data_IF_947526320032
#
_entry.id   IF_947526320032
#
_cell.length_a   1.000
_cell.length_b   1.000
_cell.length_c   1.000
_cell.angle_alpha   90.00
_cell.angle_beta   90.00
_cell.angle_gamma   90.00
#
_symmetry.space_group_name_H-M   'P 1'
#
loop_
_entity.id
_entity.type
_entity.pdbx_description
1 polymer ?
#
# COMPACT_ATOMS: atom_id res chain seq x y z
N UNK A 1 70.72 -58.21 -8.14
CA UNK A 1 69.28 -58.40 -6.96
C UNK A 1 67.74 -58.62 -8.04
N UNK A 2 66.83 -59.30 -7.69
CA UNK A 2 65.54 -59.02 -7.96
C UNK A 2 64.62 -58.40 -8.11
N UNK A 3 63.74 -58.57 -9.35
CA UNK A 3 62.46 -58.37 -9.63
C UNK A 3 61.97 -57.11 -10.09
N UNK A 4 60.76 -56.54 -10.75
CA UNK A 4 59.43 -57.60 -11.71
C UNK A 4 59.29 -56.83 -12.21
N UNK A 5 57.62 -57.42 -13.03
CA UNK A 5 57.30 -56.88 -14.34
C UNK A 5 55.96 -56.26 -14.11
N UNK A 6 55.31 -55.86 -15.17
CA UNK A 6 54.07 -55.68 -15.37
C UNK A 6 53.10 -54.64 -14.63
N UNK A 7 52.41 -53.78 -15.30
CA UNK A 7 51.26 -53.85 -15.89
C UNK A 7 50.83 -51.95 -15.83
N UNK A 8 50.44 -51.82 -17.40
CA UNK A 8 49.88 -50.49 -17.64
C UNK A 8 48.23 -50.43 -16.90
N UNK A 9 47.99 -49.14 -16.15
CA UNK A 9 46.71 -48.83 -16.00
C UNK A 9 46.47 -47.44 -16.16
N UNK A 10 45.59 -47.19 -17.55
CA UNK A 10 45.79 -45.87 -18.11
C UNK A 10 44.17 -45.18 -17.23
N UNK A 11 44.54 -44.52 -15.96
CA UNK A 11 43.58 -43.86 -14.72
C UNK A 11 42.97 -42.46 -15.95
N UNK A 12 41.41 -42.76 -16.61
CA UNK A 12 40.92 -42.55 -17.06
C UNK A 12 40.35 -41.36 -15.91
N UNK A 13 40.70 -40.50 -15.23
CA UNK A 13 40.25 -39.39 -14.19
C UNK A 13 38.82 -38.76 -15.30
N UNK A 14 38.06 -39.28 -15.27
CA UNK A 14 36.41 -38.34 -15.65
C UNK A 14 36.49 -37.25 -14.40
N UNK A 15 36.59 -36.08 -14.34
CA UNK A 15 36.36 -34.96 -14.52
C UNK A 15 35.05 -34.98 -14.84
N UNK A 16 34.51 -35.19 -13.77
CA UNK A 16 32.77 -34.98 -13.93
C UNK A 16 32.24 -33.00 -13.35
N UNK A 17 32.23 -32.47 -14.27
CA UNK A 17 31.93 -31.40 -13.95
C UNK A 17 31.02 -31.26 -13.39
N UNK A 18 30.66 -31.60 -12.03
CA UNK A 18 29.60 -30.71 -11.38
C UNK A 18 29.05 -29.47 -11.93
N UNK A 19 28.80 -28.85 -12.71
CA UNK A 19 27.76 -27.90 -13.57
C UNK A 19 27.13 -27.69 -11.95
N UNK A 20 27.79 -26.49 -11.40
CA UNK A 20 26.10 -25.97 -10.66
C UNK A 20 25.60 -25.10 -12.29
N UNK A 21 24.47 -25.92 -12.26
CA UNK A 21 23.81 -25.18 -13.08
C UNK A 21 23.10 -23.91 -12.40
N UNK A 22 23.77 -22.94 -12.27
CA UNK A 22 22.73 -21.64 -11.61
C UNK A 22 21.92 -21.69 -12.46
N UNK A 23 20.41 -22.15 -11.79
CA UNK A 23 19.26 -21.82 -11.87
C UNK A 23 18.94 -20.14 -12.24
N UNK A 24 19.30 -20.06 -13.09
CA UNK A 24 18.63 -19.07 -13.91
C UNK A 24 17.60 -18.47 -13.63
N UNK A 25 17.08 -18.35 -12.33
CA UNK A 25 15.78 -17.96 -12.02
C UNK A 25 15.22 -16.94 -13.37
N UNK A 26 14.28 -17.65 -14.19
CA UNK A 26 13.78 -17.10 -15.23
C UNK A 26 12.88 -15.76 -14.38
N UNK A 27 13.34 -14.86 -14.89
CA UNK A 27 12.09 -13.66 -14.23
C UNK A 27 10.95 -14.01 -15.05
N UNK A 28 10.09 -14.64 -14.06
CA UNK A 28 8.50 -14.70 -15.35
C UNK A 28 7.85 -13.75 -14.22
N UNK A 29 7.73 -12.54 -15.03
CA UNK A 29 6.41 -11.72 -14.69
C UNK A 29 6.70 -10.21 -14.07
N UNK A 30 5.95 -9.05 -14.68
CA UNK A 30 6.55 -7.66 -15.20
C UNK A 30 6.54 -6.72 -14.32
N UNK A 31 7.18 -7.60 -12.94
CA UNK A 31 7.45 -6.19 -12.10
C UNK A 31 8.56 -5.40 -12.42
N UNK A 32 8.39 -4.32 -12.85
CA UNK A 32 9.34 -3.18 -13.30
C UNK A 32 10.23 -2.73 -11.68
N UNK A 33 11.66 -3.53 -11.97
CA UNK A 33 12.17 -2.74 -10.51
C UNK A 33 12.54 -1.36 -10.97
N UNK A 34 11.94 -0.47 -9.65
CA UNK A 34 12.48 1.05 -9.36
C UNK A 34 13.91 0.77 -9.20
N UNK A 35 14.45 1.79 -9.83
CA UNK A 35 15.92 2.20 -9.61
C UNK A 35 16.63 2.73 -7.98
N UNK A 36 15.58 3.11 -7.58
CA UNK A 36 15.32 3.37 -6.09
C UNK A 36 15.73 2.43 -5.15
N UNK A 37 15.30 1.01 -5.64
CA UNK A 37 14.65 0.07 -4.69
C UNK A 37 13.88 -0.03 -4.11
N UNK A 38 12.88 1.27 -4.31
CA UNK A 38 11.44 1.59 -3.28
C UNK A 38 10.53 0.58 -3.68
N UNK A 39 9.62 -0.11 -3.40
CA UNK A 39 8.57 -0.61 -4.19
C UNK A 39 7.84 0.38 -4.12
N UNK A 40 6.53 0.30 -5.37
CA UNK A 40 6.00 1.46 -5.82
C UNK A 40 5.14 2.17 -4.86
N UNK A 41 4.05 1.30 -4.37
CA UNK A 41 3.09 1.33 -2.63
C UNK A 41 3.15 0.92 -1.66
N UNK A 42 4.36 0.98 -1.20
CA UNK A 42 5.11 0.47 -0.09
C UNK A 42 5.44 1.75 0.28
N UNK A 43 5.28 2.48 1.74
CA UNK A 43 6.10 3.48 2.10
C UNK A 43 7.72 3.23 2.30
N UNK A 44 8.51 4.38 2.25
CA UNK A 44 9.74 4.08 2.34
C UNK A 44 10.40 3.38 4.00
N UNK A 45 9.27 4.17 4.60
CA UNK A 45 9.47 3.87 6.44
C UNK A 45 8.92 2.27 6.69
N UNK A 46 8.46 1.91 5.60
CA UNK A 46 7.49 0.58 6.38
C UNK A 46 9.17 -0.29 6.56
N UNK A 47 8.67 -1.10 8.26
CA UNK A 47 9.93 -1.74 8.54
C UNK A 47 9.96 -3.05 7.67
N UNK A 48 11.37 -3.69 7.35
CA UNK A 48 11.48 -4.36 5.90
C UNK A 48 10.65 -5.80 7.03
N UNK A 49 11.13 -6.05 8.17
CA UNK A 49 10.49 -7.15 8.54
C UNK A 49 8.47 -7.58 8.69
N UNK A 50 7.94 -6.46 7.77
CA UNK A 50 6.31 -6.16 7.87
C UNK A 50 6.51 -6.49 6.20
N UNK A 51 7.70 -6.62 5.73
CA UNK A 51 7.57 -7.29 4.34
C UNK A 51 6.77 -7.92 3.65
N UNK A 52 6.41 -9.06 4.91
CA UNK A 52 6.29 -10.65 4.80
C UNK A 52 5.37 -10.89 5.81
N UNK A 53 3.93 -11.60 5.48
CA UNK A 53 3.41 -12.55 6.44
C UNK A 53 3.27 -13.54 6.34
N UNK A 54 3.62 -14.37 7.56
CA UNK A 54 3.01 -15.79 7.78
C UNK A 54 1.50 -16.30 7.88
N UNK A 55 0.61 -16.49 6.87
CA UNK A 55 -0.42 -16.76 7.43
C UNK A 55 -1.06 -17.86 8.67
N UNK A 56 -2.37 -17.98 9.05
CA UNK A 56 -2.70 -19.25 10.14
C UNK A 56 -2.45 -20.63 9.29
N UNK A 57 -2.29 -20.74 8.18
CA UNK A 57 -2.11 -21.78 7.09
C UNK A 57 -1.05 -22.85 6.78
N UNK A 58 0.34 -21.48 6.88
CA UNK A 58 1.55 -21.68 6.74
C UNK A 58 1.95 -20.63 5.45
N UNK A 59 0.82 -20.12 4.54
CA UNK A 59 1.11 -19.35 3.36
C UNK A 59 1.77 -17.72 3.92
N UNK A 60 3.13 -17.78 3.15
CA UNK A 60 3.54 -16.51 2.81
C UNK A 60 2.95 -15.10 2.10
N UNK A 61 3.04 -14.62 2.70
CA UNK A 61 2.28 -13.38 2.12
C UNK A 61 3.03 -11.86 1.55
N UNK A 62 3.24 -11.34 1.04
CA UNK A 62 4.10 -10.27 0.75
C UNK A 62 2.82 -8.62 0.75
N UNK A 63 3.94 -8.14 1.12
CA UNK A 63 3.25 -6.65 1.50
C UNK A 63 3.67 -5.71 0.08
N UNK A 64 2.37 -5.26 -0.37
CA UNK A 64 1.92 -4.82 -1.67
C UNK A 64 1.64 -3.33 -2.01
N UNK A 65 1.05 -2.95 -0.47
CA UNK A 65 0.78 -1.37 0.01
C UNK A 65 0.90 -0.91 1.39
N UNK A 66 1.24 -0.18 1.39
CA UNK A 66 1.66 0.75 2.53
C UNK A 66 1.91 2.01 2.67
N UNK A 67 1.05 2.50 4.21
CA UNK A 67 1.63 3.96 4.45
C UNK A 67 1.14 4.01 5.90
N UNK A 68 2.73 4.96 6.18
CA UNK A 68 2.58 5.20 7.87
C UNK A 68 2.02 6.46 8.10
N UNK A 69 1.85 7.09 7.63
CA UNK A 69 1.04 8.38 8.26
C UNK A 69 2.03 9.09 9.02
N UNK A 70 3.38 8.97 8.89
CA UNK A 70 3.74 9.78 10.09
C UNK A 70 4.67 10.90 9.61
N UNK A 71 4.21 11.40 8.71
CA UNK A 71 4.95 12.69 7.80
C UNK A 71 3.50 13.76 8.27
N UNK A 72 3.26 14.60 9.54
CA UNK A 72 2.71 15.70 10.02
C UNK A 72 2.01 16.75 8.85
N UNK A 73 0.47 16.90 9.17
CA UNK A 73 0.32 17.94 7.84
C UNK A 73 0.25 17.77 6.82
N UNK A 74 0.28 16.49 5.65
CA UNK A 74 -0.62 15.98 5.09
C UNK A 74 -1.81 17.22 5.07
N UNK A 75 -2.10 17.21 3.35
CA UNK A 75 -2.96 17.40 2.56
C UNK A 75 -3.42 16.69 1.70
N UNK A 76 -4.32 15.63 1.87
CA UNK A 76 -5.28 14.93 1.17
C UNK A 76 -6.05 15.38 0.02
N UNK A 77 -5.77 16.70 -0.79
CA UNK A 77 -6.66 17.53 -1.39
C UNK A 77 -6.49 16.58 -2.84
N UNK A 78 -7.24 16.58 -4.07
CA UNK A 78 -6.76 16.45 -5.33
C UNK A 78 -5.36 16.91 -5.74
N UNK A 79 -4.52 16.11 -6.01
CA UNK A 79 -3.23 16.37 -6.11
C UNK A 79 -2.12 17.07 -4.95
N UNK A 80 -2.54 17.07 -3.72
CA UNK A 80 -1.81 16.92 -2.89
C UNK A 80 -1.24 16.26 -2.40
N UNK A 81 -1.52 15.06 -2.32
CA UNK A 81 -1.00 13.48 -1.74
C UNK A 81 -0.98 12.48 -3.14
N UNK A 82 0.16 11.77 -3.03
CA UNK A 82 0.73 11.08 -4.40
C UNK A 82 -0.03 10.01 -4.56
N UNK A 83 -0.97 9.05 -3.41
CA UNK A 83 -1.25 7.88 -3.22
C UNK A 83 -3.17 8.47 -2.71
N UNK A 84 -3.20 9.20 -2.18
CA UNK A 84 -4.52 9.32 -1.35
C UNK A 84 -4.92 10.68 -1.98
N UNK A 85 -6.40 10.64 -1.69
CA UNK A 85 -7.56 11.97 -1.90
C UNK A 85 -8.67 12.09 -1.03
N UNK A 86 -8.79 12.88 -0.54
CA UNK A 86 -10.02 12.88 0.16
C UNK A 86 -11.18 13.51 -0.59
N UNK A 87 -12.49 13.10 -0.31
CA UNK A 87 -13.32 13.53 -1.49
C UNK A 87 -14.12 14.62 -0.07
N UNK A 88 -14.87 15.67 -1.32
CA UNK A 88 -15.70 16.68 -0.84
C UNK A 88 -17.14 16.30 -2.03
N UNK A 89 -17.90 16.13 -0.43
CA UNK A 89 -19.45 15.63 -1.18
C UNK A 89 -20.40 15.26 0.35
N UNK A 90 -21.88 16.02 0.01
CA UNK A 90 -23.02 15.00 1.09
C UNK A 90 -22.70 13.75 1.18
N UNK A 91 -22.85 13.13 2.03
CA UNK A 91 -22.75 11.55 2.49
C UNK A 91 -24.37 11.23 1.73
N UNK A 92 -24.36 10.31 0.98
CA UNK A 92 -26.16 9.89 0.12
C UNK A 92 -26.58 8.93 0.12
N UNK A 93 -25.69 8.04 1.60
CA UNK A 93 -26.41 7.04 1.63
C UNK A 93 -27.08 7.11 3.35
N UNK A 94 -28.28 6.54 3.56
CA UNK A 94 -29.03 6.09 4.86
C UNK A 94 -29.74 7.33 5.86
N UNK A 95 -30.00 8.49 4.48
CA UNK A 95 -30.34 9.61 5.20
C UNK A 95 -29.25 10.46 6.02
N UNK A 96 -27.93 10.46 5.96
CA UNK A 96 -26.95 10.61 6.57
C UNK A 96 -26.88 12.21 6.70
N UNK A 97 -26.97 13.04 7.84
CA UNK A 97 -26.62 13.94 8.41
C UNK A 97 -24.85 14.79 7.74
N UNK A 98 -24.67 14.00 7.42
CA UNK A 98 -23.01 14.75 7.47
C UNK A 98 -22.34 14.98 5.99
N UNK A 99 -21.17 15.98 5.70
CA UNK A 99 -20.50 16.62 4.45
C UNK A 99 -19.28 16.00 4.93
N UNK A 100 -18.47 15.30 3.87
CA UNK A 100 -17.11 14.43 3.64
C UNK A 100 -16.86 16.29 2.87
N UNK A 101 -15.54 16.75 3.45
CA UNK A 101 -14.75 17.86 3.45
C UNK A 101 -13.48 17.48 3.42
N UNK A 102 -12.59 18.08 2.82
CA UNK A 102 -11.06 17.81 2.39
C UNK A 102 -10.70 18.13 4.06
N UNK A 103 -10.85 19.65 4.31
CA UNK A 103 -10.50 20.03 5.40
C UNK A 103 -10.35 19.40 6.53
N UNK A 104 -11.39 18.18 6.95
CA UNK A 104 -11.51 17.13 8.00
C UNK A 104 -10.69 16.02 8.07
N UNK A 105 -9.49 15.75 7.13
CA UNK A 105 -8.15 15.01 7.17
C UNK A 105 -7.22 15.62 7.15
N UNK A 106 -6.24 15.05 8.02
CA UNK A 106 -5.30 15.48 8.21
C UNK A 106 -3.92 14.25 9.03
N UNK A 107 -2.70 14.76 9.00
CA UNK A 107 -1.59 13.08 9.84
C UNK A 107 -1.20 14.15 10.73
N UNK A 108 -1.19 13.72 11.82
CA UNK A 108 -0.38 14.40 13.22
C UNK A 108 0.05 13.66 14.08
N UNK A 109 1.00 14.28 14.49
CA UNK A 109 2.01 13.08 15.95
C UNK A 109 1.97 13.53 16.92
N UNK A 110 1.34 12.74 17.59
CA UNK A 110 1.10 13.16 19.29
C UNK A 110 2.60 12.89 20.19
N UNK A 111 3.32 13.50 20.32
CA UNK A 111 4.47 13.85 21.31
C UNK A 111 4.11 12.84 22.57
N UNK A 112 3.37 13.09 22.94
CA UNK A 112 3.45 12.51 24.67
C UNK A 112 3.56 11.08 24.39
N UNK A 113 3.10 10.04 22.97
CA UNK A 113 2.96 8.96 22.85
C UNK A 113 3.85 8.19 21.68
N UNK A 114 4.71 9.16 21.19
CA UNK A 114 5.45 8.71 19.93
C UNK A 114 4.63 8.07 19.05
N UNK A 115 3.73 7.95 18.60
CA UNK A 115 2.75 7.89 17.98
C UNK A 115 1.83 8.93 16.38
N UNK A 116 2.62 8.60 15.49
CA UNK A 116 1.93 9.37 14.05
C UNK A 116 0.78 8.71 13.25
N UNK A 117 -0.43 9.64 13.13
CA UNK A 117 -1.98 8.69 13.02
C UNK A 117 -1.78 9.87 11.74
N UNK A 118 -3.32 8.96 11.01
CA UNK A 118 -4.00 9.94 10.25
C UNK A 118 -5.03 10.26 11.24
N UNK A 119 -5.99 11.14 10.86
CA UNK A 119 -6.73 11.96 11.86
C UNK A 119 -7.92 12.52 10.79
N UNK A 120 -9.17 12.70 11.74
CA UNK A 120 -9.89 12.52 11.03
C UNK A 120 -10.53 13.57 12.31
N UNK A 121 -11.33 14.99 11.94
CA UNK A 121 -11.34 15.97 12.68
C UNK A 121 -13.46 15.85 12.36
N UNK A 122 -14.10 16.00 13.29
CA UNK A 122 -15.58 16.23 12.94
C UNK A 122 -16.20 17.41 13.84
N UNK A 123 -16.67 18.36 13.03
CA UNK A 123 -17.33 19.20 13.09
C UNK A 123 -18.36 19.73 13.13
N UNK A 124 -19.03 19.99 14.22
CA UNK A 124 -20.92 20.19 14.10
C UNK A 124 -21.09 21.35 13.74
N UNK A 125 -21.41 21.51 12.46
CA UNK A 125 -21.95 22.53 11.58
C UNK A 125 -23.08 22.58 10.37
N UNK A 126 -23.89 24.08 10.13
CA UNK A 126 -25.30 23.59 9.43
C UNK A 126 -24.55 24.22 8.22
N UNK A 127 -24.94 23.16 7.33
CA UNK A 127 -24.49 23.48 5.67
C UNK A 127 -25.37 22.89 4.93
N UNK A 128 -26.18 24.33 3.72
CA UNK A 128 -27.33 23.92 3.10
C UNK A 128 -26.14 23.82 1.53
N UNK A 129 -26.77 22.88 0.91
CA UNK A 129 -26.04 22.47 -0.70
C UNK A 129 -26.82 21.74 -1.37
N UNK A 130 -26.97 22.16 -2.85
CA UNK A 130 -27.53 21.98 -3.68
C UNK A 130 -27.36 20.96 -4.04
N UNK A 131 -28.21 19.46 -4.00
CA UNK A 131 -28.66 18.28 -4.69
C UNK A 131 -29.34 18.12 -5.73
N UNK A 132 -28.82 16.68 -6.53
CA UNK A 132 -29.62 16.42 -7.57
C UNK A 132 -30.57 15.40 -6.89
N UNK A 133 -32.07 15.37 -6.86
CA UNK A 133 -32.80 14.88 -6.71
C UNK A 133 -33.90 14.07 -7.89
N UNK A 134 -33.60 12.55 -8.32
CA UNK A 134 -34.40 11.66 -9.37
C UNK A 134 -35.56 11.54 -9.13
N UNK A 135 -35.91 11.57 -8.07
CA UNK A 135 -37.26 10.94 -7.45
C UNK A 135 -38.34 11.74 -6.95
N UNK A 136 -38.63 12.96 -7.70
CA UNK A 136 -39.49 14.29 -7.79
C UNK A 136 -40.32 13.99 -9.13
N UNK A 137 -41.40 14.06 -8.78
CA UNK A 137 -42.17 13.83 -10.33
C UNK A 137 -41.62 14.98 -11.48
N UNK A 138 -41.07 15.78 -11.17
CA UNK A 138 -39.93 16.47 -12.07
C UNK A 138 -38.45 16.42 -11.64
N UNK A 139 -37.80 15.47 -12.10
CA UNK A 139 -36.29 15.34 -11.33
C UNK A 139 -35.59 17.37 -11.66
N UNK A 140 -34.88 17.61 -10.14
CA UNK A 140 -34.30 19.15 -10.05
C UNK A 140 -33.20 19.02 -9.06
N UNK A 141 -32.78 19.93 -8.98
CA UNK A 141 -31.89 20.34 -7.33
C UNK A 141 -32.98 20.96 -6.22
N UNK A 142 -32.95 20.06 -4.95
CA UNK A 142 -33.03 20.61 -3.95
C UNK A 142 -31.88 21.04 -3.02
N UNK A 143 -32.58 21.88 -2.26
CA UNK A 143 -31.54 22.34 -1.02
C UNK A 143 -31.85 21.50 0.51
N UNK A 144 -30.70 20.57 -0.04
CA UNK A 144 -30.76 19.71 1.97
C UNK A 144 -29.63 20.58 2.71
N UNK A 145 -30.14 20.30 4.02
CA UNK A 145 -29.36 20.74 5.11
C UNK A 145 -28.63 19.64 5.69
N UNK A 146 -27.33 20.07 6.17
CA UNK A 146 -26.36 18.90 6.96
C UNK A 146 -26.19 19.50 8.10
N UNK A 147 -25.54 18.96 8.54
CA UNK A 147 -25.12 19.09 10.64
C UNK A 147 -23.90 18.65 10.98
N UNK A 148 -23.20 18.07 10.12
CA UNK A 148 -21.92 17.54 10.15
C UNK A 148 -20.92 18.02 9.31
N UNK A 149 -20.13 18.26 9.49
CA UNK A 149 -18.91 18.11 8.75
C UNK A 149 -18.15 17.06 9.30
N UNK A 150 -17.62 15.77 8.24
CA UNK A 150 -16.65 15.12 8.54
C UNK A 150 -15.57 14.62 7.15
N UNK A 151 -14.66 13.13 6.92
CA UNK A 151 -14.05 13.14 6.21
C UNK A 151 -14.32 11.93 6.07
N UNK A 152 -13.48 11.44 4.39
CA UNK A 152 -13.62 10.28 4.04
C UNK A 152 -12.75 10.26 2.98
#
# INVERSE_FOLDING_TARGET
MLRLWTVSSVLWLAVGHRGWAARTSRRTDNQLVTQSGLKMWVDPDTPQERYTWETSRGDTWDLVMSDEFNTPGRSFRPGDDHMWTSIEKPDGVNDAMEVYAHNQTTTACDEAIDVCSFQIELEDSVIQLQVWNSYLQTPGFENVTFFYRGAH
#
